data_IF_037198496883
#
_entry.id   IF_037198496883
#
_cell.length_a   1.000
_cell.length_b   1.000
_cell.length_c   1.000
_cell.angle_alpha   90.00
_cell.angle_beta   90.00
_cell.angle_gamma   90.00
#
_symmetry.space_group_name_H-M   'P 1'
#
loop_
_entity.id
_entity.type
_entity.pdbx_description
1 polymer ?
#
# COMPACT_ATOMS: atom_id res chain seq x y z
N UNK A 1 35.31 -28.15 -67.76
CA UNK A 1 36.45 -27.76 -67.19
C UNK A 1 35.64 -26.53 -66.21
N UNK A 2 34.57 -26.18 -65.92
CA UNK A 2 33.83 -25.38 -65.57
C UNK A 2 33.02 -25.73 -64.56
N UNK A 3 32.62 -26.73 -63.62
CA UNK A 3 32.03 -26.68 -62.49
C UNK A 3 32.62 -26.74 -61.21
N UNK A 4 34.07 -27.11 -60.86
CA UNK A 4 35.18 -27.20 -60.03
C UNK A 4 35.20 -25.53 -59.83
N UNK A 5 35.37 -24.94 -60.66
CA UNK A 5 35.47 -23.31 -60.21
C UNK A 5 34.62 -22.49 -59.75
N UNK A 6 33.17 -22.69 -59.77
CA UNK A 6 31.27 -22.79 -59.62
C UNK A 6 31.76 -23.44 -57.79
N UNK A 7 32.11 -24.07 -57.93
CA UNK A 7 32.30 -25.07 -56.39
C UNK A 7 33.05 -24.82 -55.48
N UNK A 8 34.45 -24.07 -55.72
CA UNK A 8 35.29 -22.97 -54.99
C UNK A 8 34.52 -21.86 -54.80
N UNK A 9 34.29 -21.04 -55.90
CA UNK A 9 33.76 -20.21 -55.59
C UNK A 9 32.35 -19.73 -54.47
N UNK A 10 31.92 -20.67 -54.71
CA UNK A 10 30.68 -20.73 -53.81
C UNK A 10 31.57 -21.34 -52.38
N UNK A 11 32.25 -22.29 -52.14
CA UNK A 11 32.70 -22.16 -50.66
C UNK A 11 33.98 -21.25 -50.37
N UNK A 12 34.77 -19.91 -51.02
CA UNK A 12 35.17 -18.89 -50.17
C UNK A 12 34.03 -18.29 -49.87
N UNK A 13 32.90 -17.57 -50.73
CA UNK A 13 31.56 -16.95 -50.64
C UNK A 13 31.41 -17.28 -48.90
N UNK A 14 30.93 -18.98 -48.58
CA UNK A 14 30.61 -19.66 -47.73
C UNK A 14 31.24 -19.03 -46.22
N UNK A 15 32.62 -19.22 -46.23
CA UNK A 15 33.74 -19.03 -45.12
C UNK A 15 33.67 -17.26 -45.14
N UNK A 16 33.75 -16.75 -46.04
CA UNK A 16 33.80 -15.06 -45.99
C UNK A 16 32.29 -14.34 -45.10
N UNK A 17 30.68 -15.51 -45.66
CA UNK A 17 30.44 -14.80 -44.76
C UNK A 17 30.22 -15.44 -43.13
N UNK A 18 30.51 -16.51 -43.07
CA UNK A 18 30.80 -16.91 -41.59
C UNK A 18 31.47 -16.11 -40.60
N UNK A 19 33.07 -15.34 -41.37
CA UNK A 19 33.93 -15.05 -40.50
C UNK A 19 33.12 -13.01 -40.40
N UNK A 20 32.49 -12.98 -41.61
CA UNK A 20 31.40 -11.12 -41.00
C UNK A 20 30.72 -11.59 -40.23
N UNK A 21 30.09 -13.23 -40.21
CA UNK A 21 29.13 -13.15 -38.84
C UNK A 21 29.61 -13.37 -37.31
N UNK A 22 30.77 -13.94 -37.04
CA UNK A 22 31.78 -14.11 -36.40
C UNK A 22 32.36 -12.63 -35.85
N UNK A 23 32.67 -11.90 -36.71
CA UNK A 23 33.28 -10.87 -36.61
C UNK A 23 32.24 -9.80 -36.03
N UNK A 24 30.58 -9.74 -36.64
CA UNK A 24 29.67 -8.92 -35.93
C UNK A 24 29.32 -9.63 -34.28
N UNK A 25 29.53 -10.85 -34.08
CA UNK A 25 29.09 -11.34 -32.93
C UNK A 25 30.24 -10.79 -31.54
N UNK A 26 31.41 -10.83 -32.18
CA UNK A 26 33.08 -10.38 -31.62
C UNK A 26 32.84 -8.82 -31.10
N UNK A 27 32.37 -7.52 -32.34
CA UNK A 27 32.35 -6.58 -32.01
C UNK A 27 30.93 -6.36 -30.95
N UNK A 28 29.74 -7.03 -31.03
CA UNK A 28 29.00 -7.14 -30.05
C UNK A 28 29.17 -7.52 -28.69
N UNK A 29 30.25 -8.29 -28.57
CA UNK A 29 30.80 -8.58 -27.30
C UNK A 29 31.75 -7.55 -26.82
N UNK A 30 32.71 -6.75 -27.57
CA UNK A 30 33.91 -5.84 -26.36
C UNK A 30 33.00 -4.74 -25.72
N UNK A 31 32.22 -4.73 -26.05
CA UNK A 31 31.65 -3.52 -24.75
C UNK A 31 31.06 -3.62 -23.45
N UNK A 32 31.12 -5.10 -23.42
CA UNK A 32 31.26 -5.55 -21.96
C UNK A 32 32.40 -5.71 -21.03
N UNK A 33 32.94 -4.65 -21.17
CA UNK A 33 34.06 -4.73 -19.88
C UNK A 33 33.23 -4.43 -18.75
N UNK A 34 33.64 -4.86 -17.37
CA UNK A 34 32.91 -5.39 -16.50
C UNK A 34 33.21 -4.06 -15.44
N UNK A 35 32.25 -3.45 -15.96
CA UNK A 35 32.50 -2.05 -14.73
C UNK A 35 31.68 -3.34 -13.16
N UNK A 36 32.47 -3.20 -12.21
CA UNK A 36 31.69 -3.70 -11.08
C UNK A 36 30.88 -2.66 -10.72
N UNK A 37 29.81 -2.79 -10.44
CA UNK A 37 28.49 -2.87 -10.21
C UNK A 37 28.48 -2.32 -8.41
N UNK A 38 28.79 -0.78 -8.30
CA UNK A 38 29.16 -0.52 -6.76
C UNK A 38 28.30 -1.34 -5.83
N UNK A 39 28.53 -1.78 -4.93
CA UNK A 39 27.96 -2.79 -4.09
C UNK A 39 26.11 -2.04 -3.75
N UNK A 40 25.30 -2.63 -4.32
CA UNK A 40 23.61 -2.20 -4.65
C UNK A 40 23.82 -2.53 -2.50
N UNK A 41 23.92 -1.68 -1.74
CA UNK A 41 23.75 -1.04 -1.00
C UNK A 41 22.40 -1.32 -0.70
N UNK A 42 21.35 -2.27 -0.31
CA UNK A 42 20.21 -2.28 0.07
C UNK A 42 19.50 -0.98 0.62
N UNK A 43 18.53 -0.50 -0.32
CA UNK A 43 18.26 0.88 -0.38
C UNK A 43 17.03 0.17 0.85
N UNK A 44 17.19 1.10 2.26
CA UNK A 44 16.50 0.78 3.11
C UNK A 44 14.63 1.01 2.60
N UNK A 45 14.01 -0.41 2.38
CA UNK A 45 13.07 -0.68 2.38
C UNK A 45 11.67 0.13 2.74
N UNK A 46 12.00 0.79 3.91
CA UNK A 46 11.47 1.45 4.62
C UNK A 46 12.22 2.32 6.00
N UNK A 47 12.15 3.75 5.87
CA UNK A 47 12.81 4.68 7.30
C UNK A 47 12.18 4.23 8.50
N UNK A 48 12.19 3.54 9.32
CA UNK A 48 12.10 3.79 11.04
C UNK A 48 12.36 4.71 11.57
N UNK A 49 11.36 5.70 11.84
CA UNK A 49 11.78 6.95 12.80
C UNK A 49 12.39 6.85 14.67
N UNK A 50 13.44 7.83 14.85
CA UNK A 50 13.35 7.65 16.21
C UNK A 50 12.40 7.50 17.26
N UNK A 51 11.14 8.34 16.72
CA UNK A 51 10.39 8.30 17.93
C UNK A 51 9.33 7.97 17.41
N UNK A 52 8.90 6.82 18.67
CA UNK A 52 7.73 5.52 18.49
C UNK A 52 7.06 5.69 20.00
N UNK A 53 6.04 5.28 19.78
CA UNK A 53 5.57 4.59 20.82
C UNK A 53 6.43 3.12 21.92
N UNK A 54 6.37 3.93 23.05
CA UNK A 54 6.97 3.26 24.20
C UNK A 54 6.16 2.09 24.85
N UNK A 55 4.72 2.01 24.45
CA UNK A 55 3.83 0.90 24.67
C UNK A 55 3.43 0.63 23.78
N UNK A 56 2.50 -0.78 24.11
CA UNK A 56 1.89 -1.75 22.70
C UNK A 56 0.16 -1.13 22.89
N UNK A 57 -0.57 -1.12 23.92
CA UNK A 57 -1.90 -0.24 24.37
C UNK A 57 -1.79 1.09 23.87
N UNK A 58 -2.36 1.23 22.98
CA UNK A 58 -2.58 2.74 22.61
C UNK A 58 -4.34 2.79 22.54
N UNK A 59 -4.31 4.47 23.24
CA UNK A 59 -6.02 4.26 23.44
C UNK A 59 -6.29 5.66 22.39
N UNK A 60 -7.23 5.70 22.07
CA UNK A 60 -7.63 6.30 20.58
C UNK A 60 -9.17 7.28 20.68
N UNK A 61 -9.48 8.25 20.26
CA UNK A 61 -10.63 8.94 20.40
C UNK A 61 -11.08 9.23 19.01
N UNK A 62 -12.59 9.17 18.40
CA UNK A 62 -13.10 9.65 17.70
C UNK A 62 -13.55 11.56 17.72
N UNK A 63 -13.12 12.29 17.61
CA UNK A 63 -13.56 13.52 17.79
C UNK A 63 -14.91 13.64 16.95
N UNK A 64 -16.11 13.65 16.97
CA UNK A 64 -17.06 14.14 15.94
C UNK A 64 -17.29 15.38 14.85
N UNK A 65 -16.60 16.20 15.15
CA UNK A 65 -16.00 17.03 14.98
C UNK A 65 -16.53 17.04 13.04
N UNK A 66 -17.51 17.78 12.48
CA UNK A 66 -17.88 17.47 10.54
C UNK A 66 -18.54 16.63 10.10
N UNK A 67 -18.51 15.72 11.55
CA UNK A 67 -19.29 14.54 11.26
C UNK A 67 -20.61 14.50 11.35
N UNK A 68 -21.52 14.04 10.43
CA UNK A 68 -23.08 13.88 10.55
C UNK A 68 -23.61 12.85 12.09
N UNK A 69 -24.32 13.27 12.96
CA UNK A 69 -24.43 11.84 13.88
C UNK A 69 -25.23 10.68 13.66
N UNK A 70 -25.58 10.67 12.20
CA UNK A 70 -26.41 9.79 11.62
C UNK A 70 -24.91 8.61 10.91
N UNK A 71 -24.22 9.64 10.26
CA UNK A 71 -22.56 8.58 10.00
C UNK A 71 -21.52 8.30 11.38
N UNK A 72 -22.02 8.61 12.49
CA UNK A 72 -20.79 8.77 13.32
C UNK A 72 -20.43 7.02 13.82
N UNK A 73 -21.61 6.54 13.55
CA UNK A 73 -21.58 5.10 14.29
C UNK A 73 -21.19 4.56 13.11
N UNK A 74 -21.10 4.65 11.44
CA UNK A 74 -20.58 3.76 10.79
C UNK A 74 -19.53 4.55 10.32
N UNK A 75 -18.81 5.75 10.76
CA UNK A 75 -16.96 6.04 10.38
C UNK A 75 -16.44 5.39 11.89
N UNK A 76 -16.91 5.44 13.20
CA UNK A 76 -16.28 4.69 14.12
C UNK A 76 -16.29 3.11 13.87
N UNK A 77 -17.19 2.81 13.26
CA UNK A 77 -16.94 1.28 12.96
C UNK A 77 -16.20 0.88 12.01
N UNK A 78 -16.26 1.75 10.82
CA UNK A 78 -14.57 1.59 10.21
C UNK A 78 -13.53 1.75 10.50
N UNK A 79 -13.57 3.00 11.44
CA UNK A 79 -11.88 3.08 12.22
C UNK A 79 -11.32 1.97 12.92
N UNK A 80 -12.75 1.00 13.93
CA UNK A 80 -12.01 0.40 14.47
C UNK A 80 -11.94 -0.90 13.70
N UNK A 81 -12.16 -1.32 12.40
CA UNK A 81 -12.10 -2.11 11.15
C UNK A 81 -10.54 -2.02 11.74
N UNK A 82 -10.31 -0.41 10.81
CA UNK A 82 -8.73 -0.08 9.87
C UNK A 82 -7.27 -0.74 11.47
N UNK A 83 -7.57 0.23 12.67
CA UNK A 83 -7.37 -0.83 13.79
C UNK A 83 -6.52 -1.69 13.55
N UNK A 84 -8.09 -3.02 13.71
CA UNK A 84 -7.68 -3.98 13.73
C UNK A 84 -7.04 -4.84 12.77
N UNK A 85 -6.74 -4.16 11.44
CA UNK A 85 -5.66 -4.39 10.59
C UNK A 85 -4.24 -4.60 10.97
N UNK A 86 -4.06 -3.94 11.67
CA UNK A 86 -2.61 -3.82 12.18
C UNK A 86 -2.48 -4.58 13.79
N UNK A 87 -3.49 -4.40 14.56
CA UNK A 87 -3.04 -5.11 15.71
C UNK A 87 -3.57 -6.81 15.45
N UNK A 88 -3.77 -7.18 14.37
CA UNK A 88 -4.15 -8.74 13.81
C UNK A 88 -2.50 -9.46 13.96
N UNK A 89 -2.00 -8.68 13.42
CA UNK A 89 -0.73 -8.79 12.54
C UNK A 89 0.92 -8.57 13.27
N UNK A 90 0.39 -7.63 14.36
CA UNK A 90 1.42 -7.33 15.34
C UNK A 90 0.98 -7.43 16.66
N UNK A 91 2.42 -6.83 17.70
CA UNK A 91 1.95 -6.30 19.01
C UNK A 91 1.14 -5.75 19.49
N UNK A 92 0.93 -4.78 18.63
CA UNK A 92 0.15 -3.62 19.19
C UNK A 92 -1.77 -3.53 19.38
N UNK A 93 -1.89 -2.86 20.48
CA UNK A 93 -3.57 -3.33 20.84
C UNK A 93 -3.98 -1.86 21.00
N UNK A 94 -5.44 -1.67 20.56
CA UNK A 94 -6.32 -0.29 20.49
C UNK A 94 -6.97 -0.46 21.35
N UNK A 95 -7.80 0.90 22.19
CA UNK A 95 -8.88 1.01 22.44
C UNK A 95 -9.35 2.29 22.57
N UNK A 96 -10.84 2.00 22.30
CA UNK A 96 -11.57 3.47 22.07
C UNK A 96 -11.71 3.98 23.98
N UNK A 97 -11.80 5.09 23.67
CA UNK A 97 -12.06 6.60 25.09
C UNK A 97 -12.68 7.62 24.29
N UNK A 98 -14.48 7.31 25.33
CA UNK A 98 -15.34 8.70 24.58
C UNK A 98 -14.75 9.60 25.20
N UNK A 99 -13.81 9.75 26.42
CA UNK A 99 -13.35 10.96 27.19
C UNK A 99 -11.79 11.12 27.13
N UNK A 100 -11.58 11.75 27.76
CA UNK A 100 -10.20 12.18 28.31
C UNK A 100 -8.92 12.44 27.58
N UNK A 101 -7.47 12.58 28.49
CA UNK A 101 -6.67 12.67 27.05
C UNK A 101 -6.06 11.06 26.17
N UNK A 102 -6.26 11.02 25.14
CA UNK A 102 -5.59 9.74 24.41
C UNK A 102 -4.25 9.80 23.90
N UNK A 103 -3.95 8.97 23.43
CA UNK A 103 -2.84 8.91 22.40
C UNK A 103 -2.91 9.11 21.10
N UNK A 104 -3.90 8.58 20.46
CA UNK A 104 -4.76 8.53 19.28
C UNK A 104 -5.91 9.92 19.22
N UNK A 105 -5.83 10.57 17.99
CA UNK A 105 -7.20 11.40 17.95
C UNK A 105 -7.29 11.52 16.52
N UNK A 106 -8.84 11.30 16.11
CA UNK A 106 -9.37 10.99 15.04
C UNK A 106 -10.57 12.00 14.30
N UNK A 107 -9.85 12.68 13.26
CA UNK A 107 -10.94 13.86 13.74
C UNK A 107 -11.43 13.71 11.94
N UNK A 108 -12.60 14.76 11.67
CA UNK A 108 -12.65 15.45 10.41
C UNK A 108 -12.77 16.77 10.35
N UNK A 109 -11.62 17.40 9.28
CA UNK A 109 -11.39 18.68 9.51
C UNK A 109 -11.55 19.33 7.96
N UNK A 110 -11.74 20.95 7.90
CA UNK A 110 -12.01 21.42 6.91
C UNK A 110 -10.84 22.74 6.66
N UNK A 111 -10.66 22.72 5.45
CA UNK A 111 -9.46 23.99 5.08
C UNK A 111 -8.58 24.35 6.23
N UNK A 112 -8.73 25.37 6.88
CA UNK A 112 -7.75 26.06 8.03
C UNK A 112 -8.34 25.22 8.88
N UNK A 113 -7.30 24.48 10.05
CA UNK A 113 -7.78 24.10 11.21
C UNK A 113 -6.01 24.15 12.37
N UNK A 114 -6.80 23.08 13.27
CA UNK A 114 -5.40 23.72 14.11
C UNK A 114 -4.46 22.65 14.73
N UNK A 115 -3.70 23.07 12.99
CA UNK A 115 -2.55 22.58 12.89
C UNK A 115 -2.14 23.82 11.41
N UNK A 116 -0.87 23.25 10.99
CA UNK A 116 0.03 24.46 9.91
C UNK A 116 -0.47 23.56 8.52
N UNK A 117 -1.27 22.62 8.43
CA UNK A 117 -1.44 22.52 7.04
C UNK A 117 -3.04 22.05 6.83
N UNK A 118 -3.22 23.18 5.99
CA UNK A 118 -4.55 23.22 5.97
C UNK A 118 -5.37 22.45 4.66
N UNK A 119 -6.67 21.65 4.85
CA UNK A 119 -7.07 20.66 3.85
C UNK A 119 -7.36 22.09 2.66
N UNK A 120 -7.72 21.16 1.23
CA UNK A 120 -7.66 22.39 0.09
C UNK A 120 -9.27 21.77 -0.51
N UNK A 121 -9.83 20.98 0.23
CA UNK A 121 -11.63 20.95 -0.49
C UNK A 121 -11.68 19.85 -0.90
N UNK A 122 -12.77 19.46 -1.71
CA UNK A 122 -12.73 18.11 -2.54
C UNK A 122 -11.57 17.88 -3.47
N UNK A 123 -11.53 16.80 -3.33
CA UNK A 123 -10.05 16.25 -4.61
C UNK A 123 -9.01 17.20 -4.16
N UNK A 124 -7.92 16.47 -3.78
CA UNK A 124 -6.77 16.87 -3.50
C UNK A 124 -6.25 15.53 -2.03
N UNK A 125 -6.11 16.87 -1.38
CA UNK A 125 -4.93 16.21 -0.06
C UNK A 125 -6.41 15.33 1.33
N UNK A 126 -6.62 13.83 0.89
CA UNK A 126 -7.78 13.44 1.44
C UNK A 126 -7.76 13.43 2.98
N UNK A 127 -6.35 13.45 3.46
CA UNK A 127 -6.30 12.70 4.83
C UNK A 127 -4.53 13.55 5.22
N UNK A 128 -4.54 13.25 6.21
CA UNK A 128 -3.09 13.36 7.14
C UNK A 128 -2.96 12.79 8.77
N UNK A 129 -1.73 12.79 8.71
CA UNK A 129 -1.64 11.36 10.16
C UNK A 129 -0.18 12.31 10.41
N UNK A 130 -0.19 12.40 12.14
CA UNK A 130 1.29 13.34 12.51
C UNK A 130 1.63 11.62 13.38
N UNK A 131 2.97 11.49 12.79
CA UNK A 131 4.04 10.60 13.95
C UNK A 131 3.87 10.16 15.29
N UNK A 132 4.18 9.36 15.70
CA UNK A 132 4.34 8.99 17.13
C UNK A 132 5.33 10.27 17.52
N UNK A 133 4.65 10.91 18.70
CA UNK A 133 3.92 10.64 19.52
C UNK A 133 2.87 11.58 19.72
N UNK A 134 2.59 12.83 18.68
CA UNK A 134 1.26 13.39 18.50
C UNK A 134 0.16 12.51 18.08
N UNK A 135 0.14 11.91 17.39
CA UNK A 135 -0.53 10.50 17.49
C UNK A 135 -2.55 11.69 17.41
N UNK A 136 -2.30 12.23 15.89
CA UNK A 136 -3.36 13.15 15.51
C UNK A 136 -3.54 12.56 13.96
N UNK A 137 -4.68 12.32 13.52
CA UNK A 137 -5.15 11.72 11.98
C UNK A 137 -6.30 12.72 12.18
N UNK A 138 -6.29 13.53 10.72
CA UNK A 138 -7.37 14.17 10.17
C UNK A 138 -7.54 13.61 9.22
N UNK A 139 -8.99 13.85 8.36
CA UNK A 139 -9.57 13.37 7.36
C UNK A 139 -10.02 14.97 6.65
N UNK A 140 -10.05 14.98 5.39
CA UNK A 140 -10.87 16.06 4.99
C UNK A 140 -12.25 16.03 5.33
N UNK A 141 -13.00 16.61 5.33
CA UNK A 141 -14.73 16.43 5.78
C UNK A 141 -15.19 17.54 4.55
N UNK A 142 -14.36 17.68 2.97
CA UNK A 142 -15.45 17.93 1.96
C UNK A 142 -15.27 17.03 0.78
N UNK A 143 -14.31 15.29 1.15
CA UNK A 143 -14.16 14.88 0.63
C UNK A 143 -15.65 13.99 0.85
N UNK A 144 -15.45 12.97 -0.62
CA UNK A 144 -16.61 12.28 -0.52
C UNK A 144 -16.38 10.57 -0.14
N UNK A 145 -16.94 10.51 1.08
CA UNK A 145 -16.10 9.37 1.84
C UNK A 145 -17.17 8.44 1.48
N UNK A 146 -16.71 7.05 1.25
CA UNK A 146 -17.35 5.51 0.67
C UNK A 146 -16.40 4.55 1.36
N UNK A 147 -17.31 3.61 1.34
CA UNK A 147 -16.72 2.21 1.97
C UNK A 147 -16.59 1.26 1.21
N UNK A 148 -17.85 1.23 0.12
CA UNK A 148 -17.62 0.12 -0.81
C UNK A 148 -17.85 0.45 -2.61
N UNK A 149 -17.71 1.50 -2.85
CA UNK A 149 -17.76 2.32 -4.47
C UNK A 149 -16.33 2.83 -5.09
N UNK A 150 -16.04 2.19 -6.39
CA UNK A 150 -15.39 2.69 -6.97
C UNK A 150 -15.39 4.33 -7.37
N UNK A 151 -16.03 4.88 -6.70
CA UNK A 151 -15.88 6.77 -6.37
C UNK A 151 -15.60 7.18 -5.60
N UNK A 152 -15.46 7.96 -5.46
CA UNK A 152 -15.35 8.88 -4.03
C UNK A 152 -13.67 8.56 -3.36
N UNK A 153 -13.99 8.46 -2.24
CA UNK A 153 -12.43 8.09 -1.64
C UNK A 153 -12.99 6.87 -0.34
N UNK A 154 -12.10 5.91 -0.05
CA UNK A 154 -12.56 4.91 0.39
C UNK A 154 -12.28 5.46 2.03
N UNK A 155 -12.75 5.31 3.03
CA UNK A 155 -12.41 5.94 4.23
C UNK A 155 -11.55 4.89 4.91
N UNK A 156 -12.38 3.49 4.64
CA UNK A 156 -11.58 2.36 5.23
C UNK A 156 -10.24 2.25 4.79
N UNK A 157 -9.85 2.34 3.44
CA UNK A 157 -8.69 2.11 3.04
C UNK A 157 -7.30 3.56 3.06
N UNK A 158 -8.04 4.27 3.31
CA UNK A 158 -7.29 5.85 3.59
C UNK A 158 -7.29 5.43 5.56
N UNK A 159 -7.92 5.24 6.05
CA UNK A 159 -7.70 4.74 7.69
C UNK A 159 -6.98 3.62 7.75
N UNK A 160 -6.52 2.52 7.04
CA UNK A 160 -5.62 1.67 7.12
C UNK A 160 -4.03 2.41 6.79
N UNK A 161 -4.03 2.80 5.66
CA UNK A 161 -2.25 3.64 5.41
C UNK A 161 -2.38 4.94 6.25
N UNK A 162 -3.49 5.80 6.84
CA UNK A 162 -2.85 6.55 8.03
C UNK A 162 -2.39 6.13 9.11
N UNK A 163 -3.01 5.44 9.59
CA UNK A 163 -2.77 4.56 10.72
C UNK A 163 -1.80 4.21 10.74
N UNK A 164 -0.99 3.84 9.84
CA UNK A 164 0.32 3.08 9.63
C UNK A 164 1.26 4.45 9.80
N UNK A 165 0.94 5.22 9.60
CA UNK A 165 1.87 6.71 9.65
C UNK A 165 1.48 6.83 11.88
N UNK A 166 0.32 6.69 12.17
CA UNK A 166 -0.18 6.75 13.37
C UNK A 166 0.77 5.63 14.22
N UNK A 167 0.83 4.88 13.67
CA UNK A 167 2.16 3.99 13.90
C UNK A 167 3.72 3.99 14.34
N UNK A 168 4.17 4.71 12.97
CA UNK A 168 5.51 4.98 12.69
C UNK A 168 6.09 4.41 11.49
N UNK A 169 5.25 4.12 10.33
CA UNK A 169 5.37 3.74 9.51
C UNK A 169 5.97 4.92 8.41
N UNK A 170 6.76 4.56 7.23
CA UNK A 170 6.68 5.67 6.61
C UNK A 170 6.24 5.28 5.32
N UNK A 171 6.17 5.72 3.97
CA UNK A 171 5.64 5.16 3.10
C UNK A 171 6.80 3.97 2.60
N UNK A 172 5.93 2.96 1.89
CA UNK A 172 6.82 1.89 0.90
C UNK A 172 6.90 2.45 -0.54
N UNK A 173 8.14 1.83 -0.67
CA UNK A 173 8.10 1.81 -2.48
C UNK A 173 7.59 0.75 -2.97
N UNK A 174 7.02 -0.76 -2.34
CA UNK A 174 6.11 -1.44 -3.38
C UNK A 174 4.99 -1.19 -3.13
N UNK A 175 4.98 -0.93 -4.86
CA UNK A 175 3.35 -0.18 -4.87
C UNK A 175 1.87 -1.31 -4.52
N UNK A 176 2.24 -2.59 -3.91
CA UNK A 176 1.10 -3.14 -3.66
C UNK A 176 1.16 -2.83 -1.93
N UNK A 177 1.75 -1.84 -1.53
CA UNK A 177 2.02 -1.95 0.13
C UNK A 177 0.73 -1.22 0.25
N UNK A 178 -0.22 -1.24 1.19
CA UNK A 178 -0.90 -0.19 1.94
C UNK A 178 -0.21 1.16 2.01
N UNK A 179 0.86 1.47 2.77
CA UNK A 179 2.18 2.28 2.64
C UNK A 179 2.23 2.75 1.55
N UNK A 180 2.20 2.51 0.36
CA UNK A 180 2.06 2.84 -0.91
C UNK A 180 2.09 4.52 -1.02
N UNK A 181 3.33 5.51 -1.29
CA UNK A 181 2.26 6.70 -1.48
C UNK A 181 1.18 7.09 -2.04
N UNK A 182 1.02 6.97 -3.26
CA UNK A 182 0.13 6.78 -4.17
C UNK A 182 -1.73 6.54 -3.60
N UNK A 183 -2.38 7.52 -3.95
CA UNK A 183 -3.93 6.61 -3.38
C UNK A 183 -4.21 5.91 -4.78
N UNK A 184 -4.50 4.88 -3.98
CA UNK A 184 -4.75 3.79 -4.78
C UNK A 184 -6.66 3.96 -4.98
N UNK A 185 -7.11 2.94 -6.12
CA UNK A 185 -8.33 3.33 -6.60
C UNK A 185 -9.02 2.44 -5.25
N UNK A 186 -10.20 1.99 -5.07
CA UNK A 186 -10.57 1.16 -4.32
C UNK A 186 -10.66 -0.31 -4.51
N UNK A 187 -10.57 -1.42 -3.59
CA UNK A 187 -9.95 -2.81 -3.69
C UNK A 187 -10.71 -3.85 -3.11
N UNK A 188 -11.88 -4.49 -3.33
CA UNK A 188 -12.52 -5.19 -2.81
C UNK A 188 -11.64 -6.19 -1.92
N UNK A 189 -10.33 -7.19 -2.58
CA UNK A 189 -9.79 -7.69 -1.68
C UNK A 189 -8.89 -7.03 -0.64
N UNK A 190 -9.11 -6.34 0.08
CA UNK A 190 -8.12 -5.65 0.70
C UNK A 190 -7.56 -6.60 1.93
N UNK A 191 -6.18 -6.16 1.75
CA UNK A 191 -4.98 -6.80 2.82
C UNK A 191 -3.87 -6.27 3.19
N UNK A 192 -3.43 -5.93 3.91
CA UNK A 192 -1.90 -5.40 4.38
C UNK A 192 -0.97 -6.43 3.61
N UNK A 193 0.25 -5.70 3.01
CA UNK A 193 0.87 -6.95 2.21
C UNK A 193 1.83 -7.04 3.20
N UNK A 194 2.78 -8.17 2.43
CA UNK A 194 3.98 -8.56 3.24
C UNK A 194 5.45 -7.68 3.91
N UNK A 195 5.00 -6.30 2.90
CA UNK A 195 5.93 -5.58 3.31
C UNK A 195 5.46 -4.62 4.63
N UNK A 196 4.50 -4.61 4.06
CA UNK A 196 3.55 -3.79 5.66
C UNK A 196 3.92 -4.68 6.99
N UNK A 197 3.27 -5.57 7.21
CA UNK A 197 3.51 -6.92 7.85
C UNK A 197 5.04 -6.52 8.57
N UNK A 198 5.91 -6.83 7.72
CA UNK A 198 7.58 -6.96 8.23
C UNK A 198 8.03 -5.69 8.81
N UNK A 199 7.26 -4.38 8.12
CA UNK A 199 7.26 -3.03 8.90
C UNK A 199 6.74 -2.83 10.55
N UNK A 200 5.66 -3.47 10.42
CA UNK A 200 5.13 -2.99 11.90
C UNK A 200 5.52 -3.80 13.09
N UNK A 201 5.76 -4.91 12.33
CA UNK A 201 6.72 -5.77 13.09
C UNK A 201 8.07 -5.37 13.88
N UNK A 202 8.50 -4.51 13.00
CA UNK A 202 9.84 -3.85 13.76
C UNK A 202 9.70 -2.94 14.99
N UNK A 203 8.51 -2.34 14.68
CA UNK A 203 7.96 -1.49 15.91
C UNK A 203 7.45 -2.05 16.93
N UNK A 204 6.21 -3.22 16.64
CA UNK A 204 5.63 -3.79 17.29
C UNK A 204 6.10 -5.42 17.40
N UNK A 205 6.68 -6.21 17.81
CA UNK A 205 7.28 -7.10 17.21
C UNK A 205 6.29 -8.24 18.10
N UNK A 206 5.42 -9.90 17.59
CA UNK A 206 4.57 -10.45 18.40
C UNK A 206 5.24 -11.00 18.77
N UNK A 207 4.83 -11.60 20.04
CA UNK A 207 5.67 -12.57 21.19
C UNK A 207 5.71 -13.57 20.60
N UNK A 208 6.92 -14.25 20.77
CA UNK A 208 7.70 -15.38 19.57
C UNK A 208 8.15 -15.15 18.58
N UNK A 209 8.32 -14.21 18.04
CA UNK A 209 9.33 -14.22 16.81
C UNK A 209 10.76 -13.22 16.97
N UNK A 210 10.73 -12.99 18.63
CA UNK A 210 12.12 -12.26 18.93
C UNK A 210 13.01 -13.40 18.98
N UNK A 211 13.79 -12.93 17.92
CA UNK A 211 15.27 -12.97 17.68
C UNK A 211 16.05 -14.07 17.21
N UNK A 212 15.92 -14.66 16.35
CA UNK A 212 16.59 -15.79 14.99
C UNK A 212 16.31 -15.47 13.91
N UNK A 213 16.90 -13.97 13.31
CA UNK A 213 17.18 -14.62 11.61
C UNK A 213 18.39 -13.84 11.54
N UNK A 214 19.22 -14.62 11.82
CA UNK A 214 20.71 -14.52 11.54
C UNK A 214 20.77 -15.51 9.79
N UNK A 215 21.22 -15.01 9.15
CA UNK A 215 21.17 -15.64 7.40
C UNK A 215 21.30 -17.02 7.44
N UNK A 216 20.88 -17.58 6.72
CA UNK A 216 20.91 -18.49 5.71
C UNK A 216 19.21 -19.13 5.74
N UNK A 217 19.13 -20.44 4.67
CA UNK A 217 18.17 -21.35 3.98
C UNK A 217 16.32 -21.00 3.99
N UNK A 218 15.90 -20.89 2.70
CA UNK A 218 15.18 -21.94 2.35
C UNK A 218 13.64 -21.94 2.75
N UNK A 219 12.97 -21.35 2.22
CA UNK A 219 11.58 -22.15 1.85
C UNK A 219 11.24 -22.89 3.12
N UNK A 220 10.02 -21.77 4.01
CA UNK A 220 8.76 -22.36 4.60
C UNK A 220 7.27 -21.89 4.72
N UNK A 221 6.79 -22.77 3.98
CA UNK A 221 5.18 -22.08 3.42
C UNK A 221 4.60 -22.30 4.86
N UNK A 222 3.92 -21.12 5.41
CA UNK A 222 3.16 -21.20 6.11
C UNK A 222 1.95 -22.25 6.48
N UNK A 223 1.85 -22.82 7.51
CA UNK A 223 0.49 -24.13 8.04
C UNK A 223 -0.83 -23.03 7.78
N UNK A 224 -1.67 -22.74 7.00
CA UNK A 224 -2.94 -22.76 7.03
C UNK A 224 -3.71 -23.75 8.16
N UNK A 225 -3.66 -22.56 9.22
CA UNK A 225 -4.64 -23.47 10.56
C UNK A 225 -6.02 -23.29 9.49
N UNK A 226 -6.82 -24.25 9.02
CA UNK A 226 -7.90 -24.39 8.89
C UNK A 226 -8.93 -25.21 9.78
N UNK A 227 -9.61 -24.48 10.91
CA UNK A 227 -10.41 -24.53 12.12
C UNK A 227 -11.74 -25.18 11.50
N UNK A 228 -11.88 -26.49 11.84
CA UNK A 228 -13.38 -27.36 11.20
C UNK A 228 -14.36 -26.96 11.67
N UNK A 229 -15.91 -26.49 11.05
CA UNK A 229 -16.53 -25.98 12.02
C UNK A 229 -17.52 -26.91 10.91
N UNK A 230 -17.57 -27.83 10.85
CA UNK A 230 -19.06 -28.63 10.39
C UNK A 230 -19.76 -29.37 11.54
N UNK A 231 -21.10 -28.92 11.54
CA UNK A 231 -22.06 -29.66 12.51
C UNK A 231 -22.84 -28.89 13.80
N UNK A 232 -23.96 -27.74 13.35
CA UNK A 232 -24.88 -27.93 13.96
C UNK A 232 -26.12 -27.50 12.98
N UNK A 233 -26.90 -28.63 12.30
CA UNK A 233 -27.96 -28.34 11.23
C UNK A 233 -29.23 -27.99 12.33
N UNK A 234 -30.07 -27.15 12.26
CA UNK A 234 -31.31 -27.39 12.53
C UNK A 234 -32.35 -26.16 11.80
N UNK A 235 -32.77 -26.73 11.03
CA UNK A 235 -34.35 -26.18 10.23
C UNK A 235 -34.69 -24.82 10.50
N UNK A 236 -35.06 -24.06 9.55
CA UNK A 236 -35.83 -23.24 9.37
C UNK A 236 -36.13 -23.08 8.02
N UNK A 237 -37.38 -23.68 7.28
CA UNK A 237 -37.49 -23.17 5.71
C UNK A 237 -38.60 -21.98 5.91
N UNK A 238 -37.98 -21.42 4.87
CA UNK A 238 -39.17 -20.24 4.42
C UNK A 238 -38.76 -19.80 2.92
N UNK A 239 -39.70 -20.01 2.43
CA UNK A 239 -39.73 -19.91 0.28
C UNK A 239 -40.14 -18.18 0.18
N UNK A 240 -39.48 -17.48 -0.20
CA UNK A 240 -39.73 -16.19 -1.20
C UNK A 240 -39.42 -16.18 -2.41
N UNK A 241 -40.83 -16.45 -3.32
CA UNK A 241 -41.00 -15.94 -5.08
C UNK A 241 -40.34 -15.04 -5.51
N UNK A 242 -39.89 -15.01 -6.18
CA UNK A 242 -39.98 -13.65 -7.74
C UNK A 242 -38.80 -13.20 -7.56
N UNK A 243 -38.06 -11.97 -8.25
CA UNK A 243 -38.23 -12.09 -9.93
C UNK A 243 -37.16 -11.54 -10.11
N UNK A 244 -37.08 -12.56 -11.64
CA UNK A 244 -35.41 -11.75 -12.31
C UNK A 244 -35.70 -10.78 -13.04
N UNK A 245 -35.57 -9.10 -12.93
CA UNK A 245 -35.22 -7.86 -13.88
C UNK A 245 -33.82 -8.14 -14.54
N UNK A 246 -34.21 -8.05 -15.45
CA UNK A 246 -32.96 -8.36 -17.01
C UNK A 246 -32.75 -6.52 -17.26
N UNK A 247 -31.45 -6.10 -18.01
CA UNK A 247 -31.20 -5.21 -18.52
C UNK A 247 -30.17 -3.64 -17.68
N UNK A 248 -29.51 -3.47 -18.24
CA UNK A 248 -28.75 -3.20 -19.87
C UNK A 248 -27.28 -2.79 -19.74
N UNK A 249 -26.46 -3.34 -20.16
CA UNK A 249 -24.74 -3.14 -20.72
C UNK A 249 -25.03 -1.78 -21.08
N UNK A 250 -24.63 -0.74 -21.03
CA UNK A 250 -23.83 0.37 -21.16
C UNK A 250 -22.36 0.34 -20.86
N UNK A 251 -21.99 0.31 -22.46
CA UNK A 251 -20.55 1.11 -22.23
C UNK A 251 -20.03 2.19 -23.25
N UNK A 252 -19.38 3.13 -23.01
CA UNK A 252 -18.74 4.46 -23.58
C UNK A 252 -16.93 4.16 -23.24
N UNK A 253 -16.66 4.01 -24.65
CA UNK A 253 -15.13 3.83 -24.87
C UNK A 253 -14.56 4.73 -24.58
N UNK A 254 -13.29 4.29 -24.09
CA UNK A 254 -11.89 5.38 -23.43
C UNK A 254 -11.26 5.78 -24.38
N UNK A 255 -11.45 7.37 -24.13
CA UNK A 255 -10.77 8.07 -24.65
C UNK A 255 -8.65 8.66 -23.99
N UNK A 256 -8.32 7.72 -25.38
CA UNK A 256 -6.79 7.78 -24.62
C UNK A 256 -5.57 9.46 -24.93
N UNK A 257 -6.79 10.76 -24.64
CA UNK A 257 -5.99 11.52 -24.96
C UNK A 257 -5.90 12.55 -23.75
N UNK A 258 -5.61 12.51 -22.89
CA UNK A 258 -5.72 13.20 -21.45
C UNK A 258 -4.67 13.01 -20.70
N UNK A 259 -3.29 13.25 -21.25
CA UNK A 259 -1.86 13.23 -20.73
C UNK A 259 -1.91 14.78 -20.29
N UNK A 260 -1.79 15.10 -18.63
CA UNK A 260 -1.74 16.64 -18.44
C UNK A 260 -0.99 16.21 -17.84
N UNK A 261 0.23 17.06 -16.74
CA UNK A 261 0.95 16.89 -17.05
C UNK A 261 1.17 17.37 -15.19
N UNK A 262 1.56 16.47 -13.73
CA UNK A 262 1.36 16.79 -12.50
C UNK A 262 2.82 17.04 -12.01
N UNK A 263 3.35 18.04 -11.99
CA UNK A 263 4.42 18.74 -11.32
C UNK A 263 3.76 18.30 -9.30
N UNK A 264 5.03 16.77 -8.86
CA UNK A 264 4.63 16.58 -7.90
C UNK A 264 5.36 17.31 -7.14
N UNK A 265 4.26 17.75 -5.92
CA UNK A 265 4.45 18.52 -4.17
C UNK A 265 5.68 17.79 -3.82
N UNK A 266 6.76 18.65 -3.65
CA UNK A 266 7.60 18.51 -3.44
C UNK A 266 7.55 17.39 -1.75
N UNK A 267 8.58 16.20 -1.76
CA UNK A 267 8.99 15.69 -0.71
C UNK A 267 9.25 16.96 0.55
N UNK A 268 8.93 16.99 1.45
CA UNK A 268 9.45 18.08 2.83
C UNK A 268 10.45 17.11 3.58
N UNK A 269 11.77 17.48 3.14
CA UNK A 269 12.93 16.84 3.57
C UNK A 269 13.28 17.41 4.83
N UNK A 270 12.37 18.22 5.70
CA UNK A 270 12.84 18.81 6.89
C UNK A 270 12.36 17.77 8.09
N UNK A 271 13.64 17.04 8.89
CA UNK A 271 13.56 16.27 9.23
C UNK A 271 12.80 16.57 11.16
N UNK A 272 12.60 17.78 11.15
CA UNK A 272 11.46 18.20 11.92
C UNK A 272 9.90 18.24 11.95
N UNK A 273 9.39 18.62 10.59
CA UNK A 273 7.99 19.34 10.41
C UNK A 273 7.57 17.64 9.35
N UNK A 274 7.14 16.21 10.33
CA UNK A 274 7.16 15.87 9.92
C UNK A 274 5.61 15.06 9.79
N UNK A 275 4.88 15.08 8.51
CA UNK A 275 3.66 15.31 8.00
C UNK A 275 3.85 13.97 6.78
N UNK A 276 2.84 13.44 6.51
CA UNK A 276 2.31 13.17 5.13
C UNK A 276 0.84 13.08 4.74
N UNK A 277 0.72 13.07 3.47
CA UNK A 277 -0.49 13.92 2.50
C UNK A 277 -0.93 12.53 1.57
N UNK A 278 -1.72 12.15 1.51
CA UNK A 278 -2.15 11.29 0.43
C UNK A 278 -3.14 11.99 -0.49
#
# INVERSE_FOLDING_TARGET
MNILLYLLALSSLSQCLAELYLNELTASNQHVAADALPPHTRTKRYVVRKKKWNKNLLTWKLDPINIGEADTYIVRNTLHRAFNEWQGVSSVTFAEKTEGKTDLTVSFQKNKHDDPYPFDGRDGVVAHAFYPRDGRLHFDADEDWTLNSDSGVNLFQTAVHEIGHLLGLEHSTDPRAVMYASKKPFTAEFSLSDDDVRAIRKLFPVKGESSEVDSKSDNVLYPVVVENLEKKSSTAKAEIKGTVAETAIYSPSFDDSMLFPFTFGTLDTNPNDRKFVI
#
